data_IF_244902092098
#
_entry.id   IF_244902092098
#
_cell.length_a   1.000
_cell.length_b   1.000
_cell.length_c   1.000
_cell.angle_alpha   90.00
_cell.angle_beta   90.00
_cell.angle_gamma   90.00
#
_symmetry.space_group_name_H-M   'P 1'
#
loop_
_entity.id
_entity.type
_entity.pdbx_description
1 polymer ?
#
# COMPACT_ATOMS: atom_id res chain seq x y z
N UNK A 1 -28.77 -27.14 -59.59
CA UNK A 1 -28.33 -27.26 -58.81
C UNK A 1 -27.55 -25.35 -57.96
N UNK A 2 -28.19 -24.80 -57.88
CA UNK A 2 -28.70 -23.37 -56.81
C UNK A 2 -28.61 -23.98 -55.38
N UNK A 3 -29.33 -24.96 -55.20
CA UNK A 3 -29.21 -24.77 -53.64
C UNK A 3 -27.94 -24.95 -52.91
N UNK A 4 -27.07 -26.08 -53.60
CA UNK A 4 -25.97 -26.28 -52.48
C UNK A 4 -24.89 -25.51 -52.03
N UNK A 5 -24.87 -24.46 -53.24
CA UNK A 5 -24.32 -23.10 -53.06
C UNK A 5 -24.51 -21.82 -52.09
N UNK A 6 -26.09 -22.32 -51.77
CA UNK A 6 -26.67 -21.36 -50.53
C UNK A 6 -26.21 -22.38 -49.06
N UNK A 7 -26.54 -23.39 -49.41
CA UNK A 7 -25.90 -24.00 -48.31
C UNK A 7 -24.94 -23.67 -47.67
N UNK A 8 -23.74 -24.20 -48.36
CA UNK A 8 -22.20 -23.52 -48.29
C UNK A 8 -22.00 -22.63 -47.37
N UNK A 9 -23.01 -21.44 -48.17
CA UNK A 9 -22.82 -19.84 -48.05
C UNK A 9 -23.32 -19.59 -46.11
N UNK A 10 -24.58 -20.18 -46.30
CA UNK A 10 -24.95 -20.30 -44.72
C UNK A 10 -24.25 -20.72 -43.46
N UNK A 11 -23.85 -22.35 -44.31
CA UNK A 11 -22.20 -22.94 -43.55
C UNK A 11 -21.25 -21.93 -42.81
N UNK A 12 -20.96 -21.32 -43.81
CA UNK A 12 -19.65 -20.50 -43.54
C UNK A 12 -20.03 -19.29 -42.71
N UNK A 13 -21.29 -19.00 -42.93
CA UNK A 13 -21.95 -17.58 -42.18
C UNK A 13 -21.84 -18.11 -40.20
N UNK A 14 -22.51 -19.50 -40.26
CA UNK A 14 -22.30 -19.75 -38.80
C UNK A 14 -21.21 -20.25 -38.38
N UNK A 15 -19.78 -20.70 -39.03
CA UNK A 15 -18.30 -20.90 -38.93
C UNK A 15 -18.10 -19.48 -38.40
N UNK A 16 -18.16 -18.98 -39.11
CA UNK A 16 -17.77 -17.30 -38.74
C UNK A 16 -18.41 -16.75 -37.29
N UNK A 17 -19.39 -16.53 -37.36
CA UNK A 17 -20.33 -16.17 -36.33
C UNK A 17 -19.73 -17.23 -34.76
N UNK A 18 -19.37 -17.98 -34.54
CA UNK A 18 -19.07 -19.29 -33.76
C UNK A 18 -17.23 -18.44 -33.30
N UNK A 19 -16.45 -18.32 -34.51
CA UNK A 19 -15.21 -17.50 -34.53
C UNK A 19 -15.23 -16.14 -33.40
N UNK A 20 -16.14 -15.45 -33.91
CA UNK A 20 -16.07 -14.16 -33.33
C UNK A 20 -16.81 -14.03 -31.76
N UNK A 21 -17.89 -15.81 -31.84
CA UNK A 21 -18.30 -15.74 -30.24
C UNK A 21 -16.91 -15.92 -29.68
N UNK A 22 -15.87 -16.85 -30.27
CA UNK A 22 -14.93 -17.35 -29.30
C UNK A 22 -14.12 -16.55 -29.30
N UNK A 23 -13.92 -15.82 -30.02
CA UNK A 23 -12.74 -14.49 -30.18
C UNK A 23 -13.25 -13.55 -29.06
N UNK A 24 -14.41 -13.04 -29.15
CA UNK A 24 -14.87 -12.10 -27.78
C UNK A 24 -14.63 -12.94 -26.21
N UNK A 25 -15.14 -13.89 -26.23
CA UNK A 25 -15.19 -14.72 -25.37
C UNK A 25 -13.74 -15.31 -24.73
N UNK A 26 -12.71 -15.39 -25.65
CA UNK A 26 -11.10 -15.36 -25.05
C UNK A 26 -10.50 -13.92 -25.11
N UNK A 27 -10.68 -12.70 -25.38
CA UNK A 27 -11.02 -11.45 -24.93
C UNK A 27 -11.22 -10.97 -23.66
N UNK A 28 -12.35 -11.53 -23.61
CA UNK A 28 -13.06 -11.46 -22.31
C UNK A 28 -12.02 -12.01 -21.15
N UNK A 29 -12.03 -13.58 -21.24
CA UNK A 29 -11.07 -14.11 -20.45
C UNK A 29 -9.73 -13.56 -20.27
N UNK A 30 -8.99 -12.77 -21.13
CA UNK A 30 -7.45 -11.75 -21.25
C UNK A 30 -7.95 -11.20 -20.27
N UNK A 31 -8.89 -10.29 -20.33
CA UNK A 31 -8.60 -8.95 -19.56
C UNK A 31 -9.05 -9.23 -18.33
N UNK A 32 -10.29 -10.53 -17.93
CA UNK A 32 -10.24 -10.96 -16.57
C UNK A 32 -8.80 -11.22 -15.99
N UNK A 33 -8.53 -12.26 -16.55
CA UNK A 33 -6.48 -12.35 -16.20
C UNK A 33 -6.15 -11.02 -16.29
N UNK A 34 -5.65 -10.35 -16.83
CA UNK A 34 -5.19 -9.34 -16.62
C UNK A 34 -4.96 -8.29 -15.53
N UNK A 35 -6.93 -8.01 -15.35
CA UNK A 35 -7.23 -7.56 -13.98
C UNK A 35 -6.93 -8.15 -12.79
N UNK A 36 -6.95 -9.94 -12.59
CA UNK A 36 -6.24 -10.56 -11.62
C UNK A 36 -5.34 -10.42 -11.46
N UNK A 37 -4.50 -10.30 -12.14
CA UNK A 37 -2.48 -10.47 -12.35
C UNK A 37 -2.49 -8.98 -11.34
N UNK A 38 -2.69 -7.83 -12.06
CA UNK A 38 -2.72 -6.24 -11.45
C UNK A 38 -3.31 -6.35 -9.88
N UNK A 39 -4.20 -6.87 -9.58
CA UNK A 39 -4.54 -6.42 -8.19
C UNK A 39 -3.35 -7.81 -7.24
N UNK A 40 -3.49 -8.98 -7.73
CA UNK A 40 -2.18 -9.67 -7.49
C UNK A 40 -1.12 -9.26 -7.10
N UNK A 41 -0.39 -8.47 -8.24
CA UNK A 41 0.78 -7.68 -8.12
C UNK A 41 0.82 -6.54 -6.90
N UNK A 42 -0.30 -6.02 -6.83
CA UNK A 42 -0.42 -5.07 -5.55
C UNK A 42 0.06 -5.76 -4.60
N UNK A 43 -0.71 -6.69 -4.14
CA UNK A 43 -0.98 -7.38 -2.80
C UNK A 43 1.05 -8.05 -2.54
N UNK A 44 1.20 -8.83 -3.89
CA UNK A 44 2.91 -8.89 -3.12
C UNK A 44 3.69 -8.20 -3.00
N UNK A 45 3.41 -7.11 -3.63
CA UNK A 45 4.56 -5.74 -3.50
C UNK A 45 4.07 -5.37 -2.04
N UNK A 46 2.73 -5.22 -1.76
CA UNK A 46 2.84 -5.11 -0.36
C UNK A 46 3.52 -5.77 0.77
N UNK A 47 2.68 -7.45 0.52
CA UNK A 47 3.41 -8.31 1.45
C UNK A 47 5.08 -8.30 1.23
N UNK A 48 5.91 -7.77 0.43
CA UNK A 48 7.47 -7.91 0.08
C UNK A 48 8.01 -6.84 0.76
N UNK A 49 7.59 -5.90 0.44
CA UNK A 49 7.72 -4.59 1.06
C UNK A 49 7.38 -4.73 3.09
N UNK A 50 6.20 -5.32 3.30
CA UNK A 50 6.07 -5.92 4.55
C UNK A 50 7.03 -6.50 5.34
N UNK A 51 7.45 -7.40 4.46
CA UNK A 51 8.64 -8.84 4.73
C UNK A 51 10.07 -7.88 4.88
N UNK A 52 10.32 -6.58 4.04
CA UNK A 52 12.04 -6.08 3.95
C UNK A 52 11.92 -5.19 5.71
N UNK A 53 10.65 -4.58 5.71
CA UNK A 53 10.35 -3.71 6.37
C UNK A 53 10.24 -4.23 7.72
N UNK A 54 9.73 -5.37 8.18
CA UNK A 54 9.93 -6.34 9.49
C UNK A 54 11.01 -6.38 9.64
N UNK A 55 12.06 -7.17 8.59
CA UNK A 55 13.42 -7.66 8.57
C UNK A 55 14.39 -6.38 9.00
N UNK A 56 14.13 -5.28 8.28
CA UNK A 56 14.74 -4.37 8.31
C UNK A 56 14.47 -3.74 10.01
N UNK A 57 13.14 -3.98 10.93
CA UNK A 57 12.91 -3.12 11.90
C UNK A 57 13.52 -3.92 13.12
N UNK A 58 13.88 -5.08 12.49
CA UNK A 58 14.69 -6.56 13.71
C UNK A 58 15.86 -6.20 13.89
N UNK A 59 16.85 -6.26 12.84
CA UNK A 59 18.01 -5.47 12.04
C UNK A 59 18.22 -4.53 12.94
N UNK A 60 17.59 -3.38 13.17
CA UNK A 60 17.36 -2.24 13.84
C UNK A 60 18.43 -1.21 12.91
N UNK A 61 18.07 -1.15 11.27
CA UNK A 61 18.07 -0.43 10.28
C UNK A 61 17.41 0.52 9.87
N UNK A 62 16.14 0.35 10.82
CA UNK A 62 15.24 1.98 10.85
C UNK A 62 15.63 2.43 11.85
N UNK A 63 15.96 4.15 11.26
CA UNK A 63 16.25 5.27 12.47
C UNK A 63 14.66 5.89 12.57
N UNK A 64 14.65 5.10 14.01
CA UNK A 64 13.39 5.80 14.87
C UNK A 64 13.76 7.04 15.27
N UNK A 65 14.98 7.54 15.56
CA UNK A 65 15.52 9.11 15.57
C UNK A 65 14.44 9.94 14.59
N UNK A 66 14.61 9.13 13.12
CA UNK A 66 13.89 10.18 12.08
C UNK A 66 12.30 10.35 11.99
N UNK A 67 11.73 8.67 12.34
CA UNK A 67 10.62 8.90 13.06
C UNK A 67 10.17 9.55 13.91
N UNK A 68 10.44 9.99 14.81
CA UNK A 68 9.91 10.67 15.83
C UNK A 68 10.17 11.65 15.78
N UNK A 69 11.64 12.18 15.68
CA UNK A 69 11.84 13.68 15.11
C UNK A 69 10.48 14.23 13.79
N UNK A 70 10.21 13.80 12.49
CA UNK A 70 8.64 14.11 12.12
C UNK A 70 7.87 13.87 12.36
N UNK A 71 7.75 12.95 13.31
CA UNK A 71 6.38 13.32 14.02
C UNK A 71 5.95 14.52 15.15
N UNK A 72 7.26 14.78 16.29
CA UNK A 72 7.54 15.66 16.82
C UNK A 72 7.20 17.35 15.80
N UNK A 73 7.84 17.01 14.68
CA UNK A 73 7.75 18.14 13.77
C UNK A 73 6.09 18.48 13.62
N UNK A 74 5.19 17.40 13.24
CA UNK A 74 3.99 17.49 12.49
C UNK A 74 2.88 17.85 13.71
N UNK A 75 3.18 17.42 15.46
CA UNK A 75 2.56 18.02 16.21
C UNK A 75 2.97 19.67 16.50
N UNK A 76 4.29 20.14 16.22
CA UNK A 76 4.59 21.95 16.68
C UNK A 76 5.27 21.81 18.14
N UNK A 77 5.93 22.59 17.75
CA UNK A 77 6.67 22.83 18.79
C UNK A 77 6.36 23.12 20.31
N UNK A 78 5.19 23.90 20.46
CA UNK A 78 4.69 24.52 21.81
C UNK A 78 4.07 23.83 23.11
N UNK A 79 4.10 22.55 22.90
CA UNK A 79 3.67 22.00 24.13
C UNK A 79 4.51 20.73 23.94
N UNK A 80 4.94 20.36 25.45
CA UNK A 80 5.43 19.28 25.88
C UNK A 80 5.19 17.68 25.11
N UNK A 81 5.58 17.37 24.64
CA UNK A 81 5.49 15.89 23.63
C UNK A 81 5.82 14.98 24.55
N UNK A 82 4.96 13.97 24.52
CA UNK A 82 5.20 12.32 25.51
C UNK A 82 5.28 11.73 23.87
N UNK A 83 6.05 10.60 23.77
CA UNK A 83 6.40 9.51 23.02
C UNK A 83 6.47 8.37 23.85
N UNK A 84 5.72 7.51 22.98
CA UNK A 84 5.65 6.12 23.60
C UNK A 84 6.52 5.17 22.50
N UNK A 85 7.04 4.39 23.48
CA UNK A 85 7.81 3.19 22.57
C UNK A 85 7.76 2.09 22.78
N UNK A 86 8.42 0.97 22.32
CA UNK A 86 8.29 -0.37 23.00
C UNK A 86 9.85 -0.46 23.84
N UNK A 87 9.76 -0.65 24.98
CA UNK A 87 10.86 -0.66 26.10
C UNK A 87 11.99 -0.89 25.44
N UNK A 88 12.31 -1.86 24.13
CA UNK A 88 13.73 -1.94 23.62
C UNK A 88 13.85 -0.88 22.75
N UNK A 89 12.99 -0.39 21.81
CA UNK A 89 13.51 0.81 21.02
C UNK A 89 13.22 1.96 21.82
N UNK A 90 12.64 2.37 23.42
CA UNK A 90 13.06 3.24 24.17
C UNK A 90 14.22 3.66 24.60
N UNK A 91 14.76 2.58 24.56
CA UNK A 91 16.52 2.05 25.28
C UNK A 91 17.40 2.62 23.76
N UNK A 92 17.24 2.39 22.91
CA UNK A 92 17.95 2.32 21.61
C UNK A 92 18.19 3.94 21.10
N UNK A 93 16.64 4.38 21.50
CA UNK A 93 16.67 6.06 21.25
C UNK A 93 17.44 6.99 22.56
N UNK A 94 16.78 6.43 23.64
CA UNK A 94 18.07 6.78 24.79
C UNK A 94 19.19 6.81 23.64
N UNK A 95 20.00 6.12 23.72
CA UNK A 95 21.57 5.87 23.31
C UNK A 95 21.56 6.55 22.10
N UNK A 96 20.88 6.71 21.18
CA UNK A 96 21.05 7.72 20.12
C UNK A 96 20.82 9.50 20.00
N UNK A 97 20.09 9.99 22.39
CA UNK A 97 20.41 10.70 21.82
C UNK A 97 21.96 11.45 22.69
N UNK A 98 22.55 11.09 22.86
CA UNK A 98 23.72 11.07 22.81
C UNK A 98 24.55 11.82 22.04
N UNK A 99 23.67 11.97 20.61
CA UNK A 99 24.27 12.59 19.57
C UNK A 99 23.86 14.08 19.34
N UNK A 100 24.53 15.18 19.24
CA UNK A 100 24.24 16.33 20.05
C UNK A 100 23.02 17.30 18.51
N UNK A 101 22.86 16.73 17.61
CA UNK A 101 21.79 16.86 16.71
C UNK A 101 20.37 16.19 16.83
N UNK A 102 20.48 15.20 17.61
CA UNK A 102 18.94 14.29 17.75
C UNK A 102 18.57 15.05 19.27
N UNK A 103 19.81 15.51 20.14
CA UNK A 103 19.28 15.98 21.43
C UNK A 103 18.77 17.37 20.96
N UNK A 104 19.04 18.22 20.37
CA UNK A 104 17.95 19.31 20.12
C UNK A 104 16.78 18.88 19.83
N UNK A 105 16.54 18.29 18.99
CA UNK A 105 14.92 18.10 18.18
C UNK A 105 13.91 17.35 19.47
N UNK A 106 14.80 16.69 20.11
CA UNK A 106 14.03 16.07 21.16
C UNK A 106 14.14 16.43 22.79
N UNK A 107 14.78 17.72 22.68
CA UNK A 107 15.00 18.53 24.12
C UNK A 107 14.15 18.60 24.83
N UNK A 108 12.72 18.79 24.11
CA UNK A 108 11.43 18.95 25.09
C UNK A 108 10.42 17.28 24.93
N UNK A 109 10.86 16.45 24.61
CA UNK A 109 10.19 15.01 24.60
C UNK A 109 10.33 14.11 25.43
N UNK A 110 9.16 13.66 26.17
CA UNK A 110 9.14 12.81 26.80
C UNK A 110 9.27 11.23 26.94
N UNK A 111 10.20 10.62 26.82
CA UNK A 111 10.30 9.53 26.22
C UNK A 111 9.50 8.23 27.21
N UNK A 112 8.52 7.63 27.23
CA UNK A 112 8.08 6.48 28.00
C UNK A 112 8.13 4.94 27.04
N UNK A 113 8.60 4.23 27.91
CA UNK A 113 8.77 2.74 27.32
C UNK A 113 7.30 2.06 27.99
N UNK A 114 6.32 2.05 27.28
CA UNK A 114 5.03 1.71 26.79
C UNK A 114 5.09 -0.09 25.97
N UNK A 115 4.57 -0.76 26.61
CA UNK A 115 5.00 -2.57 26.26
C UNK A 115 3.59 -2.51 25.47
N UNK A 116 2.53 -1.95 25.24
CA UNK A 116 1.70 -1.41 24.40
C UNK A 116 1.68 -0.93 22.78
N UNK A 117 2.94 -1.30 22.93
CA UNK A 117 3.22 -0.30 21.97
C UNK A 117 4.30 -1.41 20.70
N UNK A 118 3.57 -1.86 19.88
CA UNK A 118 4.88 -2.75 19.09
C UNK A 118 6.02 -1.92 18.76
N UNK A 119 7.19 -3.50 18.87
CA UNK A 119 8.74 -2.72 18.27
C UNK A 119 8.46 -1.62 17.06
N UNK A 120 9.32 -0.35 16.77
CA UNK A 120 9.62 -0.43 15.44
C UNK A 120 8.40 0.80 15.19
N UNK A 121 7.17 1.07 15.88
CA UNK A 121 6.21 2.28 16.08
C UNK A 121 6.44 3.08 17.33
N UNK A 122 5.66 4.04 17.04
CA UNK A 122 5.72 5.30 18.22
C UNK A 122 4.19 5.51 18.05
N UNK A 123 3.78 6.06 19.32
CA UNK A 123 3.07 6.89 19.77
C UNK A 123 3.40 8.20 20.41
N UNK A 124 3.18 9.31 19.49
CA UNK A 124 3.15 10.17 20.22
C UNK A 124 2.22 11.32 20.45
N UNK A 125 2.11 11.95 21.56
CA UNK A 125 0.84 12.45 22.52
C UNK A 125 1.31 14.03 22.70
N UNK A 126 0.49 15.11 22.12
CA UNK A 126 0.62 16.61 23.01
C UNK A 126 -0.51 16.56 23.73
N UNK A 127 -0.84 17.97 23.93
CA UNK A 127 -2.14 18.37 24.80
C UNK A 127 -3.50 17.77 23.95
N UNK A 128 -3.03 18.41 22.73
CA UNK A 128 -4.55 18.29 21.99
C UNK A 128 -4.59 17.24 20.70
N UNK A 129 -3.94 16.36 20.24
CA UNK A 129 -3.56 15.47 19.80
C UNK A 129 -3.05 14.22 20.20
N UNK A 130 -2.98 13.25 19.34
CA UNK A 130 -2.30 11.53 19.36
C UNK A 130 -2.11 11.75 17.86
N UNK A 131 -0.80 11.33 17.81
CA UNK A 131 0.01 10.54 16.39
C UNK A 131 0.69 9.43 16.58
N UNK A 132 0.04 8.50 16.20
CA UNK A 132 0.59 6.83 15.81
C UNK A 132 1.17 6.64 14.41
N UNK A 133 2.39 6.28 14.65
CA UNK A 133 3.27 5.34 13.28
C UNK A 133 2.91 4.11 13.12
N UNK A 134 1.66 3.41 12.59
CA UNK A 134 1.77 2.04 12.86
C UNK A 134 1.88 2.00 11.33
N UNK A 135 2.94 1.53 11.00
CA UNK A 135 3.57 0.63 9.91
C UNK A 135 2.22 -0.16 9.34
N UNK A 136 1.81 -1.11 9.68
CA UNK A 136 0.58 -1.85 8.91
C UNK A 136 -0.30 -0.95 8.38
N UNK A 137 -0.50 -0.05 9.44
CA UNK A 137 -2.35 1.06 8.69
C UNK A 137 -1.43 1.70 7.38
N UNK A 138 -0.28 2.24 7.33
CA UNK A 138 0.57 2.93 6.23
C UNK A 138 0.70 1.87 5.13
N UNK A 139 1.14 0.99 5.34
CA UNK A 139 0.80 0.28 4.15
C UNK A 139 -0.90 -0.22 3.83
N UNK A 140 -1.68 -0.69 4.68
CA UNK A 140 -2.90 -0.98 3.90
C UNK A 140 -3.44 0.07 3.53
N UNK A 141 -3.16 1.78 3.89
CA UNK A 141 -3.70 2.90 3.11
C UNK A 141 -2.69 2.74 1.97
N UNK A 142 -1.64 2.53 1.50
CA UNK A 142 -1.52 2.68 0.15
C UNK A 142 -2.00 1.52 -0.55
N UNK A 143 -1.70 0.19 -0.09
CA UNK A 143 -2.48 -1.21 -0.85
C UNK A 143 -4.06 -0.66 -1.39
N UNK A 144 -4.58 0.12 -0.01
CA UNK A 144 -6.07 0.64 -0.63
C UNK A 144 -6.24 1.88 -1.68
N UNK A 145 -5.20 2.89 -1.64
CA UNK A 145 -5.14 3.65 -2.98
C UNK A 145 -4.44 3.32 -3.92
N UNK A 146 -3.51 2.17 -4.20
CA UNK A 146 -3.20 1.70 -5.54
C UNK A 146 -4.53 0.82 -6.08
N UNK A 147 -4.98 -0.14 -5.18
CA UNK A 147 -6.58 -0.58 -5.45
C UNK A 147 -7.41 0.65 -6.36
N UNK A 148 -7.92 1.44 -5.44
CA UNK A 148 -8.64 2.44 -5.70
C UNK A 148 -8.37 2.96 -7.60
N UNK A 149 -6.85 3.22 -7.58
CA UNK A 149 -6.07 3.87 -8.80
C UNK A 149 -6.36 2.62 -9.63
N UNK A 150 -6.10 1.82 -9.56
CA UNK A 150 -6.72 0.80 -10.24
C UNK A 150 -7.66 0.70 -11.02
N UNK A 151 -8.54 0.29 -9.97
CA UNK A 151 -10.13 0.40 -9.99
C UNK A 151 -10.90 1.59 -11.31
N UNK A 152 -10.55 2.91 -10.94
CA UNK A 152 -10.84 4.12 -11.70
C UNK A 152 -9.97 3.79 -13.48
N UNK A 153 -8.52 3.45 -13.13
CA UNK A 153 -8.15 3.34 -14.41
C UNK A 153 -8.97 2.06 -15.24
N UNK A 154 -9.48 0.98 -14.54
CA UNK A 154 -10.42 -0.08 -15.21
C UNK A 154 -11.84 0.43 -15.85
N UNK A 155 -12.36 1.44 -14.67
CA UNK A 155 -13.68 2.04 -14.96
C UNK A 155 -13.53 3.13 -16.63
N UNK A 156 -12.51 3.95 -16.35
CA UNK A 156 -12.32 4.67 -17.95
C UNK A 156 -12.10 3.81 -18.96
N UNK A 157 -11.06 3.03 -18.98
CA UNK A 157 -11.17 1.75 -20.26
C UNK A 157 -12.22 1.23 -20.74
N UNK A 158 -13.37 0.55 -19.77
CA UNK A 158 -14.33 0.01 -20.12
C UNK A 158 -15.45 0.94 -20.61
N UNK A 159 -15.31 2.35 -20.89
CA UNK A 159 -16.48 3.57 -21.27
C UNK A 159 -16.11 3.87 -22.36
N UNK A 160 -14.16 3.31 -22.89
CA UNK A 160 -13.71 3.68 -24.21
C UNK A 160 -13.72 2.89 -25.11
N UNK A 161 -13.91 1.88 -24.67
CA UNK A 161 -14.46 0.49 -25.07
C UNK A 161 -15.80 0.24 -25.85
N UNK A 162 -17.25 1.03 -24.98
CA UNK A 162 -18.00 1.25 -24.95
C UNK A 162 -18.91 2.05 -26.06
N UNK A 163 -17.92 2.97 -26.53
CA UNK A 163 -17.92 4.29 -27.62
C UNK A 163 -17.62 3.92 -28.87
N UNK A 164 -16.74 2.57 -28.98
CA UNK A 164 -16.27 2.00 -30.64
C UNK A 164 -16.65 1.26 -31.02
#
# INVERSE_FOLDING_TARGET
>A
MPDQNASIGQQLLAVCEQISLGMEQLHGQQKDQLEQLQSTAIELAIAATEAVLNASIGERRVSLEGIVSQLVGELGSESPVAVYLNPVDAVALQMATTRPDVSKTLANVKVIAAADVPAGTCRVTNAASTLKTDLQSRLNAIRDQWMESLNVARAGHRSADAVS
#
